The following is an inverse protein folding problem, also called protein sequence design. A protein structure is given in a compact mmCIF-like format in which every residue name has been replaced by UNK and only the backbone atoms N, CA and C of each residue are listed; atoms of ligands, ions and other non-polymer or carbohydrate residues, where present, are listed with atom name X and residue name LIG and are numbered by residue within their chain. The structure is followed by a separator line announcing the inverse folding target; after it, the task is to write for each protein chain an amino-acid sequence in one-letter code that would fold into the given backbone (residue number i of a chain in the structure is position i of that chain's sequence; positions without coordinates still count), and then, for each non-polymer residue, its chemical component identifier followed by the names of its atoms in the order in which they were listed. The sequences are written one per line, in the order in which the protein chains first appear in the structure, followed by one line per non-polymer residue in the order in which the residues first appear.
data_IF_190036890177
#
_entry.id   IF_190036890177
#
_cell.length_a   1.000
_cell.length_b   1.000
_cell.length_c   1.000
_cell.angle_alpha   90.00
_cell.angle_beta   90.00
_cell.angle_gamma   90.00
#
_symmetry.space_group_name_H-M   'P 1'
#
loop_
_entity.id
_entity.type
_entity.pdbx_description
1 polymer ?
#
# COMPACT_ATOMS: atom_id res chain seq x y z
N UNK A 1 17.77 2.75 4.61
CA UNK A 1 18.30 1.35 5.02
C UNK A 1 17.82 1.20 6.95
N UNK A 2 16.44 0.14 6.82
CA UNK A 2 16.61 0.07 8.68
C UNK A 2 16.66 -1.43 8.73
N UNK A 3 17.53 -1.88 9.91
CA UNK A 3 17.56 -2.46 10.25
C UNK A 3 17.12 -2.98 11.78
N UNK A 4 16.67 -4.27 11.67
CA UNK A 4 15.50 -4.57 13.21
C UNK A 4 16.73 -5.54 14.08
N UNK A 5 17.29 -5.60 14.90
CA UNK A 5 17.85 -6.59 15.42
C UNK A 5 17.41 -6.99 16.54
N UNK A 6 16.82 -8.21 16.71
CA UNK A 6 15.95 -8.80 17.52
C UNK A 6 17.23 -9.19 18.89
N UNK A 7 17.31 -8.82 20.18
CA UNK A 7 17.88 -9.07 20.92
C UNK A 7 16.86 -10.14 22.15
N UNK A 8 17.71 -11.21 22.38
CA UNK A 8 17.51 -11.92 22.76
C UNK A 8 17.65 -13.53 22.43
N UNK A 9 18.31 -14.05 21.42
CA UNK A 9 18.00 -15.40 21.22
C UNK A 9 19.63 -16.02 21.64
N UNK A 10 20.51 -15.34 21.68
CA UNK A 10 21.87 -15.39 21.89
C UNK A 10 21.63 -16.73 23.26
N UNK A 11 21.29 -16.37 24.25
CA UNK A 11 21.35 -17.12 25.20
C UNK A 11 20.89 -18.26 25.54
N UNK A 12 19.64 -18.73 24.85
CA UNK A 12 19.16 -19.87 24.60
C UNK A 12 19.45 -20.94 23.44
N UNK A 13 20.26 -20.14 22.47
CA UNK A 13 20.79 -20.44 21.88
C UNK A 13 22.21 -22.06 21.75
N UNK A 14 22.75 -21.27 23.11
CA UNK A 14 24.02 -22.15 23.46
C UNK A 14 23.97 -23.67 23.63
N UNK A 15 22.71 -23.92 24.39
CA UNK A 15 22.29 -25.05 24.63
C UNK A 15 21.77 -25.93 23.72
N UNK A 16 21.56 -25.71 22.34
CA UNK A 16 20.26 -25.86 21.40
C UNK A 16 21.28 -26.53 20.14
N UNK A 17 20.42 -27.28 19.16
CA UNK A 17 21.23 -27.73 18.26
C UNK A 17 21.10 -26.80 17.22
N UNK A 18 22.22 -26.42 16.57
CA UNK A 18 21.95 -25.23 15.86
C UNK A 18 21.52 -24.83 14.18
N UNK A 19 21.25 -26.42 14.02
CA UNK A 19 20.41 -26.70 12.82
C UNK A 19 19.07 -26.69 12.98
N UNK A 20 18.55 -27.23 14.00
CA UNK A 20 17.31 -26.84 14.47
C UNK A 20 16.71 -25.20 15.15
N UNK A 21 17.57 -24.51 15.59
CA UNK A 21 17.13 -23.17 15.69
C UNK A 21 17.20 -22.60 14.61
N UNK A 22 18.17 -22.77 13.58
CA UNK A 22 17.99 -22.08 12.49
C UNK A 22 17.15 -22.40 11.31
N UNK A 23 16.75 -23.39 11.41
CA UNK A 23 15.49 -24.25 10.79
C UNK A 23 14.15 -23.30 11.56
N UNK A 24 14.17 -23.18 12.79
CA UNK A 24 12.98 -22.66 13.41
C UNK A 24 12.59 -21.11 13.00
N UNK A 25 13.92 -20.54 13.40
CA UNK A 25 14.37 -19.10 13.11
C UNK A 25 13.65 -18.69 11.80
N UNK A 26 14.34 -19.18 10.43
CA UNK A 26 13.51 -19.52 9.24
C UNK A 26 12.46 -19.29 8.52
N UNK A 27 11.86 -20.29 9.46
CA UNK A 27 10.20 -21.02 9.46
C UNK A 27 9.44 -19.64 9.96
N UNK A 28 10.10 -19.26 11.21
CA UNK A 28 9.54 -17.81 12.06
C UNK A 28 8.89 -16.79 11.11
N UNK A 29 10.55 -16.32 10.66
CA UNK A 29 10.85 -15.31 9.96
C UNK A 29 9.99 -15.27 8.10
N UNK A 30 9.93 -16.15 7.47
CA UNK A 30 8.83 -16.29 6.17
C UNK A 30 7.50 -16.26 7.15
N UNK A 31 7.03 -16.43 8.23
CA UNK A 31 5.57 -16.16 9.00
C UNK A 31 5.81 -15.22 9.22
N UNK A 32 6.14 -14.22 9.44
CA UNK A 32 6.38 -13.14 9.70
C UNK A 32 6.33 -11.76 8.86
N UNK A 33 7.32 -12.50 7.95
CA UNK A 33 7.27 -11.74 6.56
C UNK A 33 5.96 -11.24 6.07
N UNK A 34 5.63 -12.70 5.35
CA UNK A 34 3.90 -12.28 5.20
C UNK A 34 2.99 -11.51 6.26
N UNK A 35 3.41 -12.11 7.70
CA UNK A 35 1.92 -11.37 8.45
C UNK A 35 2.48 -9.64 8.44
N UNK A 36 3.32 -9.04 8.29
CA UNK A 36 4.22 -8.06 8.21
C UNK A 36 3.55 -7.47 7.24
N UNK A 37 3.68 -7.76 5.72
CA UNK A 37 3.35 -7.50 4.81
C UNK A 37 1.64 -7.14 5.07
N UNK A 38 0.92 -8.00 5.40
CA UNK A 38 -0.78 -8.00 5.19
C UNK A 38 -0.84 -6.95 6.47
N UNK A 39 -0.58 -6.82 7.88
CA UNK A 39 -0.49 -5.63 9.09
C UNK A 39 -0.43 -4.23 8.15
N UNK A 40 1.11 -3.88 7.45
CA UNK A 40 1.24 -2.50 7.06
C UNK A 40 0.34 -2.46 5.80
N UNK A 41 -0.34 -2.98 5.18
CA UNK A 41 -1.71 -2.68 4.52
C UNK A 41 -3.05 -2.22 5.13
N UNK A 42 -3.22 -3.54 6.07
CA UNK A 42 -4.03 -3.24 6.92
C UNK A 42 -4.22 -1.34 7.93
N UNK A 43 -2.84 -1.11 7.90
CA UNK A 43 -2.87 -0.13 8.81
C UNK A 43 -2.76 0.89 8.15
N UNK A 44 -2.03 0.79 7.09
CA UNK A 44 -2.00 2.07 5.80
C UNK A 44 -3.92 2.45 5.65
N UNK A 45 -4.20 1.50 5.11
CA UNK A 45 -5.55 1.47 4.86
C UNK A 45 -6.55 1.74 5.93
N UNK A 46 -6.06 1.52 7.19
CA UNK A 46 -7.39 3.04 8.16
C UNK A 46 -7.01 4.51 8.35
N UNK A 47 -5.52 4.86 7.99
CA UNK A 47 -5.26 6.53 8.01
C UNK A 47 -5.69 6.57 6.72
N UNK A 48 -5.70 6.09 5.69
CA UNK A 48 -5.66 6.57 4.10
C UNK A 48 -6.68 6.42 3.37
N UNK A 49 -7.95 6.78 2.95
CA UNK A 49 -9.04 6.44 1.84
C UNK A 49 -8.49 5.88 0.72
N UNK A 50 -8.25 4.70 0.82
CA UNK A 50 -7.66 3.78 0.13
C UNK A 50 -8.01 2.24 0.08
N UNK A 51 -8.28 1.45 -0.51
CA UNK A 51 -8.46 -0.09 -0.59
C UNK A 51 -7.19 -0.94 -0.14
N UNK A 52 -7.00 -1.76 0.24
CA UNK A 52 -6.27 -2.87 0.74
C UNK A 52 -5.62 -3.32 -0.80
N UNK A 53 -6.14 -3.84 -1.73
CA UNK A 53 -6.01 -4.43 -2.79
C UNK A 53 -5.34 -3.53 -3.92
N UNK A 54 -5.75 -2.09 -3.47
CA UNK A 54 -4.70 -1.09 -4.03
C UNK A 54 -3.68 -0.42 -3.81
N UNK A 55 -3.03 -0.52 -2.08
CA UNK A 55 -2.05 -0.57 -2.01
C UNK A 55 -1.22 -2.12 -2.02
N UNK A 56 -1.62 -3.10 -2.37
CA UNK A 56 -0.94 -4.11 -2.34
C UNK A 56 -0.33 -4.56 -3.84
N UNK A 57 -1.27 -3.81 -4.78
CA UNK A 57 -1.07 -4.08 -6.63
C UNK A 57 -1.39 -2.51 -7.57
N UNK A 58 -0.31 -2.51 -8.12
CA UNK A 58 -0.95 -1.36 -9.55
C UNK A 58 -2.01 -2.03 -10.16
N UNK A 59 -2.41 -1.09 -10.79
CA UNK A 59 -3.26 -0.95 -12.22
C UNK A 59 -2.48 -2.42 -12.89
N UNK A 60 -1.51 -1.92 -12.85
CA UNK A 60 -0.64 -2.82 -14.48
C UNK A 60 -0.59 -4.79 -13.69
N UNK A 61 -1.22 -4.56 -12.39
CA UNK A 61 -1.24 -5.81 -12.13
C UNK A 61 0.41 -6.10 -11.01
N UNK A 62 1.19 -5.64 -11.50
CA UNK A 62 2.51 -5.54 -10.30
C UNK A 62 2.59 -4.82 -8.93
N UNK A 63 3.37 -5.90 -7.86
CA UNK A 63 2.95 -5.50 -6.67
C UNK A 63 3.63 -4.18 -6.26
N UNK A 64 3.09 -3.52 -5.20
CA UNK A 64 3.56 -2.17 -4.61
C UNK A 64 4.27 -2.57 -3.31
N UNK A 65 3.98 -3.65 -2.56
CA UNK A 65 5.38 -4.15 -1.53
C UNK A 65 5.71 -5.33 -1.65
N UNK A 66 6.54 -5.77 -2.29
CA UNK A 66 7.33 -7.09 -1.99
C UNK A 66 7.96 -7.51 -1.07
N UNK A 67 8.30 -8.77 -0.98
CA UNK A 67 8.95 -9.22 0.41
C UNK A 67 10.16 -10.39 -0.55
N UNK A 68 11.35 -10.10 0.45
CA UNK A 68 12.30 -11.33 0.40
C UNK A 68 11.87 -12.57 -0.03
N UNK A 69 12.53 -13.27 -1.23
CA UNK A 69 12.44 -14.68 -1.42
C UNK A 69 12.84 -15.12 -0.16
N UNK A 70 13.90 -16.41 -0.57
CA UNK A 70 14.63 -17.45 0.84
C UNK A 70 14.86 -16.33 1.48
N UNK A 71 14.93 -16.76 3.07
CA UNK A 71 15.81 -16.39 3.61
C UNK A 71 17.23 -16.82 4.14
N UNK A 72 17.91 -16.87 4.06
CA UNK A 72 19.07 -16.95 4.23
C UNK A 72 20.02 -17.12 5.01
N UNK A 73 21.73 -17.52 5.19
CA UNK A 73 22.09 -17.95 6.79
C UNK A 73 21.88 -16.52 7.50
N UNK A 74 22.23 -15.48 6.83
CA UNK A 74 22.07 -14.22 7.79
C UNK A 74 20.79 -13.99 8.57
N UNK A 75 19.75 -14.88 8.42
CA UNK A 75 18.44 -14.89 9.23
C UNK A 75 17.70 -13.41 8.62
N UNK A 76 17.58 -12.49 7.59
CA UNK A 76 17.15 -11.32 7.55
C UNK A 76 16.22 -11.48 6.26
N UNK A 77 14.89 -10.73 6.65
CA UNK A 77 13.55 -10.76 5.86
C UNK A 77 13.62 -9.22 5.73
N UNK A 78 13.51 -9.12 4.19
CA UNK A 78 13.41 -7.60 3.67
C UNK A 78 11.69 -7.20 3.25
N UNK A 79 11.00 -6.78 3.32
CA UNK A 79 9.95 -5.98 3.02
C UNK A 79 10.22 -4.56 2.30
N UNK A 80 10.12 -4.56 0.67
CA UNK A 80 10.11 -3.39 -0.01
C UNK A 80 8.80 -2.62 -0.23
N UNK A 81 8.87 -1.01 -0.37
CA UNK A 81 7.76 -0.62 -0.35
C UNK A 81 8.24 0.22 -1.46
N UNK A 82 7.40 0.37 -2.65
CA UNK A 82 7.44 0.97 -3.82
C UNK A 82 7.27 3.00 -3.89
N UNK A 83 8.32 3.48 -4.28
CA UNK A 83 8.16 4.84 -4.24
C UNK A 83 7.64 5.37 -4.90
N UNK A 84 6.18 5.18 -5.76
CA UNK A 84 5.70 5.46 -6.80
C UNK A 84 4.46 6.23 -6.51
N UNK A 85 3.99 7.43 -6.31
CA UNK A 85 2.92 8.25 -5.69
C UNK A 85 1.54 7.19 -6.51
N UNK A 86 0.73 7.02 -5.43
CA UNK A 86 -1.05 6.40 -5.58
C UNK A 86 -1.50 7.77 -6.02
N UNK A 87 -1.92 7.07 -7.49
CA UNK A 87 -3.04 8.40 -8.38
C UNK A 87 -4.24 9.08 -7.45
N UNK A 88 -4.81 9.90 -7.22
CA UNK A 88 -5.70 10.35 -6.42
C UNK A 88 -7.26 9.21 -6.93
N UNK A 89 -7.47 9.09 -7.93
CA UNK A 89 -8.60 8.22 -8.60
C UNK A 89 -8.30 7.01 -7.39
N UNK A 90 -7.41 6.20 -6.76
CA UNK A 90 -7.80 5.25 -5.28
C UNK A 90 -7.32 6.11 -4.14
N UNK A 91 -7.35 6.96 -3.84
CA UNK A 91 -7.19 7.92 -2.84
C UNK A 91 -8.62 8.46 -2.81
N UNK A 92 -9.88 7.72 -2.86
CA UNK A 92 -11.05 8.37 -2.28
C UNK A 92 -11.85 9.27 -3.65
N UNK A 93 -11.03 9.77 -5.05
CA UNK A 93 -11.50 10.98 -5.48
C UNK A 93 -12.96 10.53 -6.07
N UNK A 94 -14.18 11.51 -6.00
CA UNK A 94 -15.10 11.20 -7.11
C UNK A 94 -15.01 12.95 -8.06
N UNK A 95 -15.57 12.67 -9.51
CA UNK A 95 -15.47 13.71 -9.92
C UNK A 95 -17.22 13.84 -10.57
N UNK A 96 -17.53 15.14 -10.37
CA UNK A 96 -18.79 15.76 -10.51
C UNK A 96 -18.37 16.33 -12.07
N UNK A 97 -19.19 16.54 -13.11
CA UNK A 97 -19.22 17.07 -14.67
C UNK A 97 -20.72 16.99 -15.00
N UNK A 98 -20.87 17.72 -16.21
CA UNK A 98 -22.07 17.82 -16.85
C UNK A 98 -21.87 17.42 -17.96
N UNK A 99 -22.79 16.71 -18.34
CA UNK A 99 -23.10 15.79 -20.14
C UNK A 99 -24.24 16.01 -20.32
N UNK A 100 -24.44 17.31 -21.26
CA UNK A 100 -25.60 18.32 -21.21
C UNK A 100 -25.87 18.94 -20.09
N UNK A 101 -27.28 18.90 -19.84
CA UNK A 101 -27.89 19.25 -18.45
C UNK A 101 -27.98 18.17 -17.62
N UNK A 102 -27.64 17.34 -17.92
CA UNK A 102 -27.24 16.54 -16.42
C UNK A 102 -25.75 16.47 -15.89
N UNK A 103 -25.91 16.09 -14.32
CA UNK A 103 -25.04 16.22 -13.96
C UNK A 103 -24.62 15.03 -13.60
N UNK A 104 -23.25 14.27 -14.07
CA UNK A 104 -22.66 12.87 -13.66
C UNK A 104 -21.64 12.93 -12.62
N UNK A 105 -21.59 11.96 -11.62
CA UNK A 105 -21.06 11.81 -10.41
C UNK A 105 -20.40 10.31 -10.77
N UNK A 106 -18.89 10.80 -11.22
CA UNK A 106 -18.24 9.44 -11.43
C UNK A 106 -16.95 9.06 -10.88
N UNK A 107 -17.01 7.68 -10.21
CA UNK A 107 -15.84 7.41 -9.89
C UNK A 107 -15.20 5.93 -10.33
N UNK A 108 -14.12 5.38 -9.52
CA UNK A 108 -13.48 4.25 -10.24
C UNK A 108 -14.72 2.94 -10.61
N UNK A 109 -15.42 2.54 -9.72
CA UNK A 109 -16.55 2.12 -9.58
C UNK A 109 -17.93 2.04 -10.57
N UNK A 110 -18.00 3.37 -10.72
CA UNK A 110 -19.43 3.72 -11.81
C UNK A 110 -19.64 5.29 -11.77
N UNK A 111 -20.00 5.45 -12.97
CA UNK A 111 -20.83 6.97 -13.51
C UNK A 111 -22.46 6.87 -12.95
N UNK A 112 -22.64 7.51 -11.98
CA UNK A 112 -24.17 7.73 -11.78
C UNK A 112 -25.09 9.16 -12.06
N UNK A 113 -25.50 9.28 -12.80
CA UNK A 113 -26.23 10.59 -12.95
C UNK A 113 -26.85 10.90 -11.52
N UNK A 114 -26.55 12.21 -11.57
CA UNK A 114 -27.43 12.62 -10.19
C UNK A 114 -28.35 14.03 -10.48
N UNK A 115 -29.70 14.31 -10.13
CA UNK A 115 -30.61 15.21 -10.63
C UNK A 115 -30.69 16.43 -10.02
N UNK A 116 -29.29 16.90 -9.13
CA UNK A 116 -29.99 17.95 -8.34
C UNK A 116 -28.42 19.18 -9.18
N UNK A 117 -29.39 20.25 -9.60
CA UNK A 117 -28.21 21.28 -10.31
C UNK A 117 -27.43 21.94 -9.26
N UNK A 118 -26.20 21.58 -9.08
CA UNK A 118 -25.08 22.37 -8.66
C UNK A 118 -23.94 22.46 -9.34
N UNK A 119 -23.86 23.66 -9.56
CA UNK A 119 -23.04 24.13 -10.47
C UNK A 119 -21.21 23.95 -10.15
N UNK A 120 -21.23 24.43 -8.45
CA UNK A 120 -20.86 24.67 -7.61
C UNK A 120 -20.10 23.12 -7.04
N UNK A 121 -20.78 21.84 -7.59
CA UNK A 121 -20.04 20.45 -7.49
C UNK A 121 -18.87 20.04 -8.17
N UNK A 122 -19.11 20.90 -9.50
CA UNK A 122 -18.43 20.57 -10.47
C UNK A 122 -17.03 20.16 -10.21
N UNK A 123 -16.22 19.62 -10.95
CA UNK A 123 -14.82 19.12 -10.66
C UNK A 123 -14.28 17.89 -9.90
N UNK A 124 -13.02 17.45 -9.57
CA UNK A 124 -12.74 16.19 -8.80
C UNK A 124 -12.94 16.96 -7.20
N UNK A 125 -13.79 16.45 -6.42
CA UNK A 125 -13.62 16.43 -4.98
C UNK A 125 -12.75 15.14 -4.54
N UNK A 126 -11.80 15.04 -3.19
CA UNK A 126 -10.99 13.75 -3.14
C UNK A 126 -10.67 13.84 -1.63
N UNK A 127 -10.90 12.99 -0.99
CA UNK A 127 -10.64 12.95 0.13
C UNK A 127 -9.65 11.70 0.54
N UNK A 128 -8.22 12.08 1.03
CA UNK A 128 -7.08 11.60 1.04
C UNK A 128 -6.98 10.48 2.05
N UNK A 129 -7.34 11.23 3.06
CA UNK A 129 -7.44 10.63 4.73
C UNK A 129 -8.75 10.05 4.69
N UNK A 130 -8.64 9.10 5.64
CA UNK A 130 -10.10 8.40 5.83
C UNK A 130 -11.00 9.17 6.99
N UNK A 131 -12.03 9.67 6.58
CA UNK A 131 -12.81 10.64 7.23
C UNK A 131 -12.18 12.40 7.39
N UNK A 132 -11.05 12.45 7.06
CA UNK A 132 -10.06 13.75 6.75
C UNK A 132 -11.43 14.76 5.95
N UNK A 133 -11.03 16.29 5.64
CA UNK A 133 -11.57 17.01 5.11
C UNK A 133 -11.28 16.48 3.67
N UNK A 134 -12.81 17.14 2.79
CA UNK A 134 -12.61 16.80 1.09
C UNK A 134 -12.27 18.16 0.54
N UNK A 135 -10.98 18.02 -0.34
CA UNK A 135 -10.74 18.94 -1.58
C UNK A 135 -11.06 19.19 -2.61
N UNK A 136 -11.65 20.07 -2.91
CA UNK A 136 -11.72 20.31 -4.38
C UNK A 136 -10.40 21.35 -5.26
N UNK A 137 -10.52 20.24 -6.43
CA UNK A 137 -9.39 20.33 -7.65
C UNK A 137 -9.93 20.51 -8.87
N UNK A 138 -9.25 21.53 -9.47
CA UNK A 138 -9.52 21.58 -10.94
C UNK A 138 -8.83 20.20 -11.68
N UNK A 139 -9.25 19.30 -11.57
CA UNK A 139 -9.30 17.96 -12.22
C UNK A 139 -10.38 17.33 -12.88
N UNK A 140 -9.84 16.20 -13.85
CA UNK A 140 -10.65 15.41 -14.17
C UNK A 140 -10.63 14.11 -14.50
N UNK A 141 -11.45 12.78 -14.42
CA UNK A 141 -10.94 11.87 -14.26
C UNK A 141 -10.82 11.23 -16.16
N UNK A 142 -10.14 10.19 -16.66
CA UNK A 142 -9.83 10.09 -17.40
C UNK A 142 -9.28 8.63 -17.64
N UNK A 143 -9.63 7.50 -18.62
CA UNK A 143 -8.81 6.36 -18.39
C UNK A 143 -7.89 6.24 -19.40
N UNK A 144 -6.55 6.02 -19.10
CA UNK A 144 -5.22 6.42 -20.14
C UNK A 144 -4.99 4.93 -20.32
N UNK A 145 -4.67 4.56 -21.30
CA UNK A 145 -3.71 3.62 -21.65
C UNK A 145 -2.43 3.45 -21.16
N UNK A 146 -1.84 2.10 -20.94
CA UNK A 146 -0.93 1.82 -20.35
C UNK A 146 -0.20 0.59 -21.31
N UNK A 147 1.00 0.60 -21.50
CA UNK A 147 1.88 -0.40 -22.08
C UNK A 147 1.61 -0.23 -23.52
N UNK A 148 3.06 -1.17 -23.92
CA UNK A 148 3.49 -1.04 -25.45
C UNK A 148 2.10 -2.63 -25.80
N UNK A 149 2.14 -2.12 -27.23
CA UNK A 149 0.62 -3.18 -27.83
C UNK A 149 1.39 -4.57 -27.30
N UNK A 150 -0.05 -5.57 -27.20
CA UNK A 150 -0.50 -6.70 -26.90
C UNK A 150 -0.44 -6.99 -25.41
N UNK A 151 0.48 -6.15 -24.66
CA UNK A 151 0.01 -6.12 -23.15
C UNK A 151 -0.67 -4.73 -22.64
N UNK A 152 -1.37 -4.01 -23.55
CA UNK A 152 -1.78 -2.85 -23.42
C UNK A 152 -3.16 -3.04 -22.59
N UNK A 153 -2.90 -1.76 -20.94
CA UNK A 153 -4.44 -1.92 -19.99
C UNK A 153 -4.76 -0.85 -20.07
N UNK A 154 -5.80 -0.64 -19.44
CA UNK A 154 -6.60 0.91 -19.32
C UNK A 154 -6.14 1.55 -17.21
N UNK A 155 -5.67 2.29 -17.07
CA UNK A 155 -5.97 2.83 -15.97
C UNK A 155 -6.93 4.24 -15.70
N UNK A 156 -7.11 3.95 -14.98
CA UNK A 156 -7.81 5.36 -14.61
C UNK A 156 -7.35 6.30 -13.55
N UNK A 157 -6.82 7.45 -14.09
CA UNK A 157 -6.52 8.66 -13.39
C UNK A 157 -7.17 9.89 -12.93
N UNK A 158 -6.84 10.53 -12.05
CA UNK A 158 -6.88 12.00 -12.31
C UNK A 158 -6.12 12.50 -12.53
N UNK A 159 -6.72 13.48 -13.42
CA UNK A 159 -5.80 14.48 -14.69
C UNK A 159 -6.04 16.07 -14.47
N UNK A 160 -4.82 16.71 -14.62
CA UNK A 160 -5.04 18.32 -14.27
C UNK A 160 -4.62 18.85 -15.34
N UNK A 161 -4.85 19.81 -16.33
CA UNK A 161 -4.04 20.36 -16.63
C UNK A 161 -3.21 22.25 -16.09
N UNK A 162 -1.78 21.74 -16.74
CA UNK A 162 -0.69 22.95 -16.04
C UNK A 162 -1.62 24.45 -17.00
N UNK A 163 -1.66 25.05 -16.18
CA UNK A 163 -1.68 27.24 -16.59
C UNK A 163 -0.49 27.33 -16.95
N UNK A 164 -0.43 27.93 -18.30
CA UNK A 164 1.04 28.48 -18.51
C UNK A 164 1.44 27.37 -19.30
N UNK A 165 1.78 26.04 -19.88
CA UNK A 165 2.69 25.72 -20.54
C UNK A 165 2.20 25.57 -21.80
N UNK A 166 3.63 25.58 -22.98
CA UNK A 166 2.93 25.74 -24.30
C UNK A 166 2.22 24.24 -24.60
N UNK A 167 1.83 24.43 -26.12
CA UNK A 167 0.86 23.19 -26.09
C UNK A 167 0.35 21.66 -25.39
N UNK A 168 -0.22 21.73 -24.35
CA UNK A 168 -1.84 20.97 -23.79
C UNK A 168 -0.82 19.95 -22.58
N UNK A 169 0.45 20.49 -21.74
CA UNK A 169 1.01 19.55 -20.79
C UNK A 169 -0.24 19.05 -19.56
N UNK A 170 -0.78 17.66 -20.02
CA UNK A 170 -2.18 16.85 -19.47
C UNK A 170 -1.00 15.80 -18.01
N UNK A 171 -1.16 16.10 -16.79
CA UNK A 171 -0.54 15.16 -15.57
C UNK A 171 -1.33 14.48 -14.87
N UNK A 172 -0.79 13.54 -14.16
CA UNK A 172 -1.79 12.69 -13.24
C UNK A 172 -1.41 13.33 -11.84
N UNK A 173 -2.31 13.79 -11.18
CA UNK A 173 -2.44 14.15 -10.00
C UNK A 173 -1.98 12.52 -9.02
N UNK A 174 -1.02 12.64 -8.49
CA UNK A 174 -0.33 11.69 -7.66
C UNK A 174 -0.29 12.45 -6.25
N UNK A 175 -0.61 11.38 -5.02
CA UNK A 175 -0.28 12.39 -3.97
C UNK A 175 1.08 11.50 -3.27
N UNK A 176 0.60 10.58 -2.31
CA UNK A 176 1.58 9.79 -1.43
C UNK A 176 1.97 8.40 -2.28
N UNK A 177 3.34 8.12 -1.91
CA UNK A 177 3.60 6.45 -2.21
C UNK A 177 3.26 6.09 -1.10
N UNK A 178 3.65 4.52 -0.91
CA UNK A 178 3.15 3.38 -0.38
C UNK A 178 4.62 3.48 1.05
N UNK A 179 5.52 4.04 0.41
CA UNK A 179 6.72 4.03 0.70
C UNK A 179 7.03 4.95 2.02
N UNK A 180 6.20 6.22 1.71
CA UNK A 180 5.87 7.61 2.81
C UNK A 180 5.24 6.72 2.96
N UNK A 181 3.92 6.34 3.60
CA UNK A 181 3.01 6.05 4.11
C UNK A 181 3.31 5.34 5.14
N UNK A 182 4.23 4.16 4.79
CA UNK A 182 4.89 3.31 6.29
C UNK A 182 5.62 4.24 6.37
N UNK A 183 5.77 4.67 6.39
CA UNK A 183 6.75 6.22 7.34
C UNK A 183 6.60 6.78 8.19
N UNK A 184 4.93 7.18 8.04
CA UNK A 184 4.69 7.33 9.23
C UNK A 184 4.32 7.07 10.63
N UNK A 185 4.86 7.63 11.47
CA UNK A 185 4.86 7.00 13.06
C UNK A 185 3.77 6.12 13.32
N UNK A 186 2.18 6.69 13.13
CA UNK A 186 1.06 5.60 13.35
C UNK A 186 1.15 4.35 12.77
N UNK A 187 1.89 4.44 11.79
CA UNK A 187 1.74 3.05 10.68
C UNK A 187 3.04 2.37 11.41
N UNK A 188 4.21 2.75 11.63
CA UNK A 188 5.53 2.47 11.73
C UNK A 188 5.82 1.73 12.89
N UNK A 189 6.01 2.09 13.95
CA UNK A 189 5.79 1.62 15.28
C UNK A 189 4.85 0.80 15.81
N UNK A 190 3.62 1.04 15.57
CA UNK A 190 2.67 -0.14 15.54
C UNK A 190 3.35 -1.30 15.17
N UNK A 191 3.57 -1.16 13.79
CA UNK A 191 3.89 -2.29 12.74
C UNK A 191 5.04 -3.09 13.51
N UNK A 192 6.15 -2.35 13.76
CA UNK A 192 7.15 -2.54 14.58
C UNK A 192 7.06 -3.71 16.17
N UNK A 193 6.15 -3.05 16.51
CA UNK A 193 5.78 -4.06 18.13
C UNK A 193 5.05 -5.14 17.45
N UNK A 194 4.05 -5.18 16.34
CA UNK A 194 3.67 -6.58 15.84
C UNK A 194 4.90 -7.51 15.25
N UNK A 195 5.54 -6.92 14.62
CA UNK A 195 6.64 -7.57 13.98
C UNK A 195 7.25 -8.24 15.20
N UNK A 196 7.95 -7.67 16.07
CA UNK A 196 8.57 -8.29 17.33
C UNK A 196 7.45 -9.41 17.95
N UNK A 197 6.33 -9.03 18.50
CA UNK A 197 5.35 -9.70 19.40
C UNK A 197 4.98 -10.91 18.55
N UNK A 198 4.59 -11.13 17.10
CA UNK A 198 4.52 -12.35 16.21
C UNK A 198 5.91 -13.16 15.99
N UNK A 199 7.21 -12.57 16.00
CA UNK A 199 8.61 -13.12 15.51
C UNK A 199 8.25 -14.37 17.05
N UNK A 200 8.43 -13.26 18.21
CA UNK A 200 8.56 -14.26 19.55
C UNK A 200 7.50 -15.52 19.63
N UNK A 201 6.88 -15.41 19.53
CA UNK A 201 5.18 -15.93 19.45
C UNK A 201 5.56 -17.00 18.82
N UNK A 202 6.04 -17.22 17.15
CA UNK A 202 6.20 -17.62 15.94
C UNK A 202 7.76 -18.84 16.40
N UNK A 203 8.88 -18.13 16.30
CA UNK A 203 10.05 -18.74 16.72
C UNK A 203 9.82 -19.60 18.19
N UNK A 204 8.93 -19.28 19.37
CA UNK A 204 8.91 -20.56 20.36
C UNK A 204 7.90 -21.22 19.93
N UNK A 205 6.98 -21.24 18.84
CA UNK A 205 6.40 -22.42 18.54
C UNK A 205 7.23 -23.15 17.35
N UNK A 206 8.10 -22.48 16.72
CA UNK A 206 8.91 -23.23 15.63
C UNK A 206 9.99 -23.95 16.81
N UNK A 207 10.38 -24.07 17.80
CA UNK A 207 11.48 -24.44 18.65
C UNK A 207 10.40 -25.67 19.40
N UNK A 208 9.41 -25.60 19.92
CA UNK A 208 8.58 -26.25 20.40
C UNK A 208 8.35 -27.72 19.29
N UNK A 209 8.35 -27.11 18.11
CA UNK A 209 8.14 -28.00 17.00
C UNK A 209 9.42 -29.08 16.05
N UNK A 210 10.39 -28.09 16.76
CA UNK A 210 11.40 -29.38 16.72
C UNK A 210 11.57 -29.81 17.65
N UNK A 211 11.32 -29.47 18.86
CA UNK A 211 11.58 -30.58 20.12
C UNK A 211 12.68 -29.57 21.01
N UNK A 212 13.18 -28.95 20.70
CA UNK A 212 13.96 -28.35 21.31
C UNK A 212 13.80 -27.48 23.11
N UNK A 213 12.21 -26.80 22.78
CA UNK A 213 11.63 -26.44 23.93
C UNK A 213 10.37 -27.27 24.14
N UNK A 214 9.65 -27.24 25.42
CA UNK A 214 8.70 -28.24 25.80
C UNK A 214 7.53 -27.07 25.74
#
# INVERSE_FOLDING_TARGET
MIRIEVKGIKEVLKNLDPKKVDKAAKSALNRVKTQAKTESVRRMSKIWNIKQSDLLKKSSGKDRIETSGYIGSDLTAHIYFMSGGISLAYLGATEFRFKGNTLVKMNRKSSRITRRTAKDRTGVQVQTLRGGRVTRLRAFFSAVKFGKSGAAGYHLGVFSRHKGGGRLPVYERKMISVATMIRKREVLEPLQKFIREKFDERFNHELKRQGLIK
#
